data_IF_758056936486
#
_entry.id   IF_758056936486
#
_cell.length_a   1.000
_cell.length_b   1.000
_cell.length_c   1.000
_cell.angle_alpha   90.00
_cell.angle_beta   90.00
_cell.angle_gamma   90.00
#
_symmetry.space_group_name_H-M   'P 1'
#
loop_
_entity.id
_entity.type
_entity.pdbx_description
1 polymer ?
#
# COMPACT_ATOMS: atom_id res chain seq x y z
N UNK A 1 -16.47 -35.72 -14.31
CA UNK A 1 -15.12 -36.57 -13.91
C UNK A 1 -14.97 -37.19 -12.50
N UNK A 2 -15.28 -36.55 -11.60
CA UNK A 2 -15.12 -36.98 -9.72
C UNK A 2 -15.66 -38.53 -9.86
N UNK A 3 -16.90 -38.63 -10.36
CA UNK A 3 -17.75 -39.53 -10.50
C UNK A 3 -17.26 -41.21 -10.64
N UNK A 4 -16.00 -40.67 -12.12
CA UNK A 4 -15.73 -42.22 -12.68
C UNK A 4 -14.76 -42.82 -12.13
N UNK A 5 -13.73 -41.58 -11.36
CA UNK A 5 -12.93 -42.63 -10.23
C UNK A 5 -13.35 -43.16 -8.88
N UNK A 6 -13.90 -42.85 -8.66
CA UNK A 6 -14.74 -43.57 -7.33
C UNK A 6 -15.63 -44.81 -7.95
N UNK A 7 -15.97 -44.73 -9.19
CA UNK A 7 -16.74 -45.73 -9.65
C UNK A 7 -15.37 -47.25 -10.04
N UNK A 8 -13.98 -46.91 -10.55
CA UNK A 8 -13.29 -47.66 -10.60
C UNK A 8 -12.37 -48.55 -9.42
N UNK A 9 -12.34 -47.22 -8.61
CA UNK A 9 -11.89 -47.87 -7.01
C UNK A 9 -13.18 -48.68 -6.33
N UNK A 10 -14.43 -47.88 -6.29
CA UNK A 10 -15.32 -49.28 -5.66
C UNK A 10 -15.74 -50.94 -6.67
N UNK A 11 -15.05 -50.33 -7.72
CA UNK A 11 -15.05 -51.85 -9.10
C UNK A 11 -13.68 -52.52 -8.85
N UNK A 12 -12.59 -51.67 -7.83
CA UNK A 12 -11.34 -52.31 -7.46
C UNK A 12 -11.42 -52.74 -6.16
N UNK A 13 -12.29 -52.14 -5.10
CA UNK A 13 -12.53 -52.86 -3.93
C UNK A 13 -13.31 -54.09 -3.87
N UNK A 14 -14.42 -53.96 -4.75
CA UNK A 14 -15.37 -55.22 -4.79
C UNK A 14 -14.50 -56.68 -5.73
N UNK A 15 -13.83 -56.57 -6.60
CA UNK A 15 -12.78 -57.22 -7.37
C UNK A 15 -11.66 -57.75 -6.34
N UNK A 16 -11.61 -56.79 -5.10
CA UNK A 16 -10.47 -57.89 -4.60
C UNK A 16 -11.19 -58.24 -3.55
N UNK A 17 -12.61 -58.80 -3.41
CA UNK A 17 -13.24 -59.66 -2.42
C UNK A 17 -13.95 -60.65 -3.08
N UNK A 18 -14.50 -60.15 -4.54
CA UNK A 18 -14.86 -61.09 -5.30
C UNK A 18 -13.81 -62.33 -5.72
N UNK A 19 -12.68 -61.70 -6.14
CA UNK A 19 -11.96 -63.21 -6.92
C UNK A 19 -11.43 -64.19 -6.15
N UNK A 20 -11.21 -63.76 -4.82
CA UNK A 20 -10.80 -64.99 -3.66
C UNK A 20 -12.34 -66.27 -3.98
N UNK A 21 -12.68 -65.66 -3.74
CA UNK A 21 -14.22 -66.36 -3.64
C UNK A 21 -14.69 -66.91 -4.17
N UNK A 22 -14.34 -66.37 -6.22
CA UNK A 22 -14.63 -66.96 -6.98
C UNK A 22 -13.60 -68.47 -7.26
N UNK A 23 -12.25 -67.82 -7.24
CA UNK A 23 -11.11 -68.78 -7.19
C UNK A 23 -10.65 -70.05 -6.74
N UNK A 24 -11.86 -70.03 -5.35
CA UNK A 24 -11.73 -71.17 -4.18
C UNK A 24 -12.56 -72.22 -4.52
N UNK A 25 -13.42 -71.76 -5.08
CA UNK A 25 -14.67 -72.50 -5.27
C UNK A 25 -14.27 -74.19 -6.54
N UNK A 26 -15.27 -75.04 -5.94
CA UNK A 26 -14.78 -75.94 -7.19
C UNK A 26 -15.21 -75.96 -8.78
N UNK A 27 -13.78 -76.56 -9.28
CA UNK A 27 -13.97 -75.86 -10.63
C UNK A 27 -15.23 -76.92 -11.54
N UNK A 28 -15.94 -76.31 -12.02
CA UNK A 28 -16.82 -76.82 -12.65
C UNK A 28 -16.62 -77.16 -14.33
N UNK A 29 -15.10 -76.83 -14.54
CA UNK A 29 -14.28 -77.27 -15.81
C UNK A 29 -12.39 -78.01 -15.40
N UNK A 30 -12.29 -78.83 -15.83
CA UNK A 30 -11.19 -79.41 -15.54
C UNK A 30 -9.99 -78.48 -16.33
N UNK A 31 -10.08 -77.66 -17.14
CA UNK A 31 -9.34 -76.42 -16.93
C UNK A 31 -8.97 -75.06 -16.39
N UNK A 32 -9.74 -75.31 -15.66
CA UNK A 32 -9.97 -74.00 -14.72
C UNK A 32 -9.91 -74.84 -13.30
N UNK A 33 -9.43 -75.85 -13.17
CA UNK A 33 -8.84 -76.57 -11.85
C UNK A 33 -7.92 -76.21 -11.23
N UNK A 34 -7.63 -75.03 -9.89
CA UNK A 34 -6.61 -74.31 -9.49
C UNK A 34 -6.35 -74.97 -8.04
N UNK A 35 -7.12 -76.61 -7.67
CA UNK A 35 -6.82 -76.75 -6.58
C UNK A 35 -5.38 -77.43 -6.28
N UNK A 36 -4.62 -77.44 -7.15
CA UNK A 36 -2.81 -77.98 -7.37
C UNK A 36 -1.95 -77.21 -7.24
N UNK A 37 -2.51 -76.10 -8.15
CA UNK A 37 -1.78 -74.75 -8.58
C UNK A 37 -1.37 -73.82 -7.37
N UNK A 38 -1.79 -73.92 -6.35
CA UNK A 38 -1.31 -73.09 -5.05
C UNK A 38 0.02 -72.77 -4.90
N UNK A 39 0.82 -73.74 -5.01
CA UNK A 39 1.81 -73.63 -4.59
C UNK A 39 2.85 -72.97 -5.87
N UNK A 40 2.24 -72.68 -7.06
CA UNK A 40 2.87 -72.12 -7.95
C UNK A 40 2.05 -70.91 -7.80
N UNK A 41 1.30 -70.54 -7.90
CA UNK A 41 0.70 -69.03 -6.80
C UNK A 41 1.31 -68.27 -6.01
N UNK A 42 1.99 -69.37 -4.72
CA UNK A 42 2.64 -68.86 -3.61
C UNK A 42 3.66 -68.51 -3.98
N UNK A 43 4.51 -69.23 -4.69
CA UNK A 43 6.01 -69.34 -5.27
C UNK A 43 5.93 -67.97 -5.94
N UNK A 44 4.57 -67.42 -7.01
CA UNK A 44 4.75 -66.25 -7.92
C UNK A 44 4.63 -64.90 -7.13
N UNK A 45 3.54 -65.25 -6.36
CA UNK A 45 2.88 -63.77 -5.40
C UNK A 45 4.24 -63.55 -4.47
N UNK A 46 4.88 -65.02 -3.83
CA UNK A 46 5.98 -64.66 -2.81
C UNK A 46 7.51 -63.91 -3.71
N UNK A 47 7.85 -63.99 -4.87
CA UNK A 47 8.90 -63.75 -5.86
C UNK A 47 8.30 -62.06 -5.93
N UNK A 48 7.25 -62.23 -6.87
CA UNK A 48 6.86 -60.88 -7.46
C UNK A 48 6.37 -59.53 -6.54
N UNK A 49 5.73 -60.67 -5.35
CA UNK A 49 5.46 -58.92 -4.35
C UNK A 49 6.26 -58.57 -3.77
N UNK A 50 7.40 -58.96 -3.29
CA UNK A 50 8.50 -57.63 -2.88
C UNK A 50 8.92 -56.64 -4.25
N UNK A 51 8.72 -57.09 -4.97
CA UNK A 51 9.50 -56.64 -6.78
C UNK A 51 8.12 -55.25 -6.61
N UNK A 52 6.86 -55.15 -6.61
CA UNK A 52 5.34 -55.18 -6.65
C UNK A 52 5.57 -53.79 -5.76
N UNK A 53 5.82 -53.81 -4.76
CA UNK A 53 6.19 -52.99 -3.58
C UNK A 53 7.18 -52.72 -3.51
N UNK A 54 8.09 -52.35 -3.99
CA UNK A 54 9.24 -51.79 -4.52
C UNK A 54 9.38 -51.21 -5.35
N UNK A 55 8.13 -51.48 -6.80
CA UNK A 55 7.48 -50.36 -7.57
C UNK A 55 6.67 -49.38 -6.69
N UNK A 56 5.72 -50.27 -5.62
CA UNK A 56 4.46 -49.50 -5.60
C UNK A 56 5.44 -48.20 -4.52
N UNK A 57 6.69 -48.84 -3.73
CA UNK A 57 7.22 -47.72 -2.92
C UNK A 57 8.05 -46.75 -3.23
N UNK A 58 8.42 -46.94 -4.60
CA UNK A 58 8.93 -45.85 -5.51
C UNK A 58 8.19 -45.24 -6.74
N UNK A 59 6.72 -45.58 -6.57
CA UNK A 59 5.50 -44.63 -7.64
C UNK A 59 5.10 -43.36 -6.17
N UNK A 60 4.97 -43.98 -4.89
CA UNK A 60 4.78 -43.03 -4.15
C UNK A 60 5.55 -42.08 -3.69
N UNK A 61 7.03 -42.46 -3.31
CA UNK A 61 8.22 -41.47 -3.42
C UNK A 61 8.30 -40.84 -4.66
N UNK A 62 8.31 -41.07 -5.79
CA UNK A 62 7.98 -39.83 -6.97
C UNK A 62 6.53 -39.01 -6.75
N UNK A 63 5.35 -39.74 -6.65
CA UNK A 63 4.13 -39.03 -5.96
C UNK A 63 4.27 -37.69 -5.36
N UNK A 64 4.89 -38.47 -3.62
CA UNK A 64 5.27 -36.85 -2.97
C UNK A 64 6.38 -36.09 -3.41
N UNK A 65 7.10 -36.29 -4.12
CA UNK A 65 8.31 -35.38 -4.62
C UNK A 65 7.74 -34.44 -5.27
N UNK A 66 6.65 -34.84 -6.11
CA UNK A 66 6.24 -33.73 -7.04
C UNK A 66 5.30 -32.69 -6.46
N UNK A 67 4.45 -33.96 -5.63
CA UNK A 67 3.87 -32.24 -4.42
C UNK A 67 4.44 -31.79 -3.79
N UNK A 68 5.64 -32.08 -3.25
CA UNK A 68 6.37 -31.32 -2.48
C UNK A 68 7.05 -29.97 -3.13
N UNK A 69 7.61 -30.20 -4.96
CA UNK A 69 7.73 -28.93 -5.74
C UNK A 69 6.65 -28.38 -6.08
N UNK A 70 5.38 -28.71 -6.24
CA UNK A 70 4.00 -27.93 -6.51
C UNK A 70 3.57 -26.90 -5.67
N UNK A 71 3.95 -27.99 -4.21
CA UNK A 71 3.73 -26.79 -2.88
C UNK A 71 4.33 -26.13 -2.75
N UNK A 72 6.31 -26.40 -3.28
CA UNK A 72 6.82 -25.05 -2.76
C UNK A 72 6.50 -23.89 -3.96
N UNK A 73 6.35 -24.34 -5.55
CA UNK A 73 5.71 -23.49 -6.01
C UNK A 73 4.62 -22.77 -5.76
N UNK A 74 3.60 -23.50 -5.44
CA UNK A 74 2.61 -22.67 -4.91
C UNK A 74 2.83 -21.49 -3.66
N UNK A 75 3.56 -21.69 -2.68
CA UNK A 75 3.72 -20.53 -2.12
C UNK A 75 4.62 -19.39 -2.26
N UNK A 76 5.38 -20.05 -3.69
CA UNK A 76 6.41 -18.72 -3.86
C UNK A 76 5.34 -17.67 -4.77
N UNK A 77 4.26 -18.25 -5.44
CA UNK A 77 3.26 -17.34 -6.02
C UNK A 77 2.45 -16.70 -5.06
N UNK A 78 2.14 -17.50 -4.02
CA UNK A 78 1.25 -16.95 -2.86
C UNK A 78 2.32 -15.64 -2.29
N UNK A 79 3.15 -15.91 -2.12
CA UNK A 79 4.20 -15.09 -1.69
C UNK A 79 4.31 -13.49 -1.93
N UNK A 80 4.69 -14.28 -3.18
CA UNK A 80 4.72 -12.97 -5.02
C UNK A 80 3.18 -12.20 -5.11
N UNK A 81 2.24 -12.86 -4.81
CA UNK A 81 1.04 -12.43 -4.67
C UNK A 81 0.48 -11.58 -3.68
N UNK A 82 1.01 -11.79 -2.65
CA UNK A 82 0.53 -11.13 -1.43
C UNK A 82 1.74 -9.51 -1.52
N UNK A 83 3.08 -10.16 -2.21
CA UNK A 83 3.79 -8.76 -1.91
C UNK A 83 2.95 -7.78 -2.88
N UNK A 84 2.78 -8.20 -4.52
CA UNK A 84 2.23 -7.16 -5.39
C UNK A 84 0.84 -6.48 -4.65
N UNK A 85 0.28 -7.67 -3.84
CA UNK A 85 -1.55 -6.63 -4.07
C UNK A 85 -1.00 -5.62 -2.81
N UNK A 86 -0.19 -5.86 -1.51
CA UNK A 86 0.70 -5.04 -0.83
C UNK A 86 1.05 -3.53 -1.85
N UNK A 87 1.64 -3.76 -2.47
CA UNK A 87 2.55 -2.86 -3.24
C UNK A 87 1.21 -1.63 -4.28
N UNK A 88 0.23 -2.75 -4.50
CA UNK A 88 -1.04 -1.60 -5.24
C UNK A 88 -1.76 -1.00 -4.16
N UNK A 89 -2.27 -1.69 -2.94
CA UNK A 89 -2.56 -0.90 -2.04
C UNK A 89 -2.22 0.03 -1.47
N UNK A 90 -0.80 0.47 -1.21
CA UNK A 90 -0.33 1.07 -0.87
C UNK A 90 -0.24 2.38 -2.17
N UNK A 91 0.12 1.87 -2.81
CA UNK A 91 0.12 2.89 -4.76
C UNK A 91 -1.50 3.80 -4.84
N UNK A 92 -2.11 2.47 -4.56
CA UNK A 92 -3.88 3.50 -4.17
C UNK A 92 -3.83 4.34 -3.07
N UNK A 93 -3.49 4.16 -2.03
CA UNK A 93 -3.90 4.95 -0.75
C UNK A 93 -3.01 6.78 -0.68
N UNK A 94 -1.81 6.17 -1.40
CA UNK A 94 -0.74 7.21 -1.95
C UNK A 94 -1.62 8.22 -3.13
N UNK A 95 -2.37 7.75 -4.51
CA UNK A 95 -3.24 8.48 -4.72
C UNK A 95 -4.09 8.89 -4.30
N UNK A 96 -5.05 8.41 -3.74
CA UNK A 96 -6.30 9.11 -2.72
C UNK A 96 -5.63 10.11 -2.25
N UNK A 97 -4.21 9.98 -1.15
CA UNK A 97 -3.71 10.87 -0.17
C UNK A 97 -3.32 11.93 -1.09
N UNK A 98 -2.66 11.99 -1.97
CA UNK A 98 -2.68 13.32 -3.30
C UNK A 98 -3.73 14.14 -3.59
N UNK A 99 -4.63 13.16 -3.61
CA UNK A 99 -6.04 13.50 -4.29
C UNK A 99 -6.91 14.48 -3.49
N UNK A 100 -6.63 14.13 -2.13
CA UNK A 100 -7.61 14.79 -1.07
C UNK A 100 -6.93 15.79 -0.39
N UNK A 101 -5.24 15.73 -0.85
CA UNK A 101 -4.73 17.14 -0.98
C UNK A 101 -4.94 18.25 -1.43
N UNK A 102 -5.42 17.59 -2.78
CA UNK A 102 -6.21 18.71 -4.12
C UNK A 102 -7.10 19.13 -3.75
N UNK A 103 -8.34 18.22 -3.54
CA UNK A 103 -9.52 18.70 -2.80
C UNK A 103 -9.54 19.56 -1.51
N UNK A 104 -8.77 19.29 -0.71
CA UNK A 104 -8.72 20.12 0.63
C UNK A 104 -8.69 21.39 0.44
N UNK A 105 -6.78 21.54 -0.63
CA UNK A 105 -6.55 23.34 -0.97
C UNK A 105 -7.91 24.03 -1.96
N UNK A 106 -8.44 23.20 -3.00
CA UNK A 106 -9.53 23.74 -3.38
C UNK A 106 -10.51 23.97 -2.90
N UNK A 107 -10.71 23.15 -1.71
CA UNK A 107 -11.65 23.74 -1.02
C UNK A 107 -11.69 24.77 -0.10
N UNK A 108 -10.77 24.90 0.52
CA UNK A 108 -10.28 26.40 0.99
C UNK A 108 -11.22 27.35 0.82
N UNK A 109 -11.56 28.30 1.86
CA UNK A 109 -12.28 29.76 1.76
C UNK A 109 -11.89 31.04 2.60
N UNK A 110 -11.20 31.59 2.14
CA UNK A 110 -10.86 32.64 2.98
C UNK A 110 -11.46 33.82 2.73
N UNK A 111 -12.26 35.14 3.82
CA UNK A 111 -12.88 35.83 3.87
C UNK A 111 -11.83 37.27 3.23
N UNK A 112 -11.69 37.85 2.29
CA UNK A 112 -10.92 38.99 2.30
C UNK A 112 -11.88 40.37 2.36
N UNK A 113 -11.60 40.97 3.58
CA UNK A 113 -11.80 41.92 3.96
C UNK A 113 -11.09 43.42 3.24
N UNK A 114 -11.63 44.25 2.38
CA UNK A 114 -11.07 45.68 1.50
C UNK A 114 -11.53 46.63 2.12
N UNK A 115 -10.63 47.33 2.97
CA UNK A 115 -10.40 48.80 3.74
C UNK A 115 -10.00 49.64 2.59
N UNK A 116 -10.97 51.31 2.79
CA UNK A 116 -10.51 52.06 2.23
C UNK A 116 -10.24 53.43 3.28
N UNK A 117 -9.36 53.58 3.30
CA UNK A 117 -9.77 55.13 4.34
C UNK A 117 -10.16 54.41 5.92
N UNK A 118 -10.08 53.43 6.38
CA UNK A 118 -10.59 52.18 7.62
C UNK A 118 -12.10 52.02 7.19
N UNK A 119 -12.68 52.35 6.30
CA UNK A 119 -14.24 51.66 6.13
C UNK A 119 -13.69 50.71 5.53
N UNK A 120 -14.91 49.85 5.98
CA UNK A 120 -14.68 48.48 5.18
C UNK A 120 -15.73 48.77 3.47
N UNK A 121 -15.09 48.82 2.59
CA UNK A 121 -16.07 48.52 1.82
C UNK A 121 -16.24 47.69 0.78
N UNK A 122 -16.04 46.15 1.35
CA UNK A 122 -16.06 45.42 -0.40
C UNK A 122 -15.51 43.60 0.96
N UNK A 123 -16.27 42.45 1.11
CA UNK A 123 -15.77 41.85 1.50
C UNK A 123 -16.21 40.35 0.50
N UNK A 124 -15.19 39.97 0.28
CA UNK A 124 -14.79 38.56 -1.02
C UNK A 124 -14.80 37.73 -0.42
N UNK A 125 -15.37 36.50 -0.37
CA UNK A 125 -15.25 35.06 -0.56
C UNK A 125 -14.51 34.46 -1.28
N UNK A 126 -13.15 34.17 -1.12
CA UNK A 126 -11.68 33.75 -2.47
C UNK A 126 -11.67 32.54 -1.59
N UNK A 127 -11.42 31.52 -2.93
CA UNK A 127 -11.35 30.11 -2.82
C UNK A 127 -10.08 29.45 -2.97
N UNK A 128 -9.41 28.15 -3.13
CA UNK A 128 -8.83 27.38 -3.55
C UNK A 128 -7.06 28.02 -2.84
N UNK A 129 -6.10 28.05 -3.79
CA UNK A 129 -5.08 28.28 -3.62
C UNK A 129 -4.45 29.60 -2.97
N UNK A 130 -5.86 30.82 -3.61
CA UNK A 130 -5.45 32.09 -3.58
C UNK A 130 -6.15 32.73 -1.86
N UNK A 131 -6.94 31.61 -1.28
CA UNK A 131 -7.51 31.65 -0.27
C UNK A 131 -5.85 31.66 0.78
N UNK A 132 -5.11 30.32 0.81
CA UNK A 132 -4.14 30.51 1.09
C UNK A 132 -3.20 31.81 1.12
N UNK A 133 -3.15 32.32 -0.27
CA UNK A 133 -2.05 33.61 -0.84
C UNK A 133 -2.63 34.54 0.33
N UNK A 134 -3.88 35.26 0.36
CA UNK A 134 -4.56 36.08 1.00
C UNK A 134 -4.26 35.84 2.57
N UNK A 135 -4.59 34.69 3.35
CA UNK A 135 -4.33 34.61 4.30
C UNK A 135 -2.95 35.11 4.91
N UNK A 136 -2.09 34.23 4.10
CA UNK A 136 -0.44 34.50 3.97
C UNK A 136 -0.24 35.82 4.08
N UNK A 137 -0.40 36.92 3.21
CA UNK A 137 -0.54 38.51 3.12
C UNK A 137 -1.29 38.89 4.11
N UNK A 138 -2.57 38.57 4.79
CA UNK A 138 -3.02 39.40 5.69
C UNK A 138 -1.96 38.91 7.22
N UNK A 139 -1.41 38.09 7.52
CA UNK A 139 -0.44 37.49 8.55
C UNK A 139 0.71 38.48 8.40
N UNK A 140 0.95 38.68 6.91
CA UNK A 140 2.28 39.78 6.93
C UNK A 140 1.89 41.41 7.04
N UNK A 141 0.61 41.80 6.66
CA UNK A 141 0.04 43.00 6.92
C UNK A 141 0.25 43.44 8.30
N UNK A 142 -0.37 42.26 9.15
CA UNK A 142 -0.74 42.57 10.41
C UNK A 142 0.38 42.46 11.73
N UNK A 143 1.16 42.19 11.13
CA UNK A 143 2.89 42.43 11.71
C UNK A 143 3.57 43.75 10.98
N UNK A 144 3.41 44.15 10.31
CA UNK A 144 3.74 45.52 10.22
C UNK A 144 2.95 46.91 10.56
N UNK A 145 2.12 46.90 11.12
CA UNK A 145 1.05 47.71 11.54
C UNK A 145 1.46 47.53 13.12
N UNK A 146 1.93 48.27 14.17
CA UNK A 146 2.48 48.79 15.14
C UNK A 146 1.47 49.41 15.66
N UNK A 147 0.53 50.22 14.92
CA UNK A 147 -0.43 50.90 14.79
C UNK A 147 -1.90 50.57 14.85
N UNK A 148 -2.32 49.63 15.11
CA UNK A 148 -3.98 49.60 15.28
C UNK A 148 -4.64 50.09 14.32
N UNK A 149 -5.33 49.15 13.29
CA UNK A 149 -6.33 49.34 12.18
C UNK A 149 -6.78 48.16 11.47
N UNK A 150 -5.75 47.03 11.97
CA UNK A 150 -6.52 45.38 11.61
C UNK A 150 -6.89 44.87 12.32
N UNK A 151 -7.87 44.27 12.79
CA UNK A 151 -8.21 43.28 13.60
C UNK A 151 -7.70 41.70 12.21
N UNK A 152 -6.59 41.12 12.41
CA UNK A 152 -6.88 40.09 12.28
C UNK A 152 -7.75 38.99 13.01
N UNK A 153 -9.19 39.07 12.17
CA UNK A 153 -10.21 37.82 12.95
C UNK A 153 -9.95 36.49 12.89
N UNK A 154 -8.84 36.07 13.46
CA UNK A 154 -8.78 34.93 13.15
C UNK A 154 -10.04 33.26 13.26
N UNK A 155 -10.88 34.05 12.86
CA UNK A 155 -12.22 33.26 13.08
C UNK A 155 -12.53 32.60 11.63
N UNK A 156 -11.78 32.32 11.00
CA UNK A 156 -11.83 31.95 9.80
C UNK A 156 -11.86 30.80 9.63
N UNK A 157 -12.88 29.84 8.67
CA UNK A 157 -12.80 28.29 8.48
C UNK A 157 -11.43 27.78 8.20
N UNK A 158 -10.91 28.70 7.46
CA UNK A 158 -9.61 28.21 7.10
C UNK A 158 -8.58 27.68 7.85
N UNK A 159 -8.29 28.01 9.20
CA UNK A 159 -7.42 27.51 9.95
C UNK A 159 -7.83 25.59 10.17
N UNK A 160 -9.23 25.49 10.80
CA UNK A 160 -8.82 23.83 10.87
C UNK A 160 -8.62 23.32 9.15
N UNK A 161 -8.98 23.79 8.27
CA UNK A 161 -8.65 23.57 6.99
C UNK A 161 -7.04 22.99 6.76
N UNK A 162 -6.47 24.21 7.03
CA UNK A 162 -4.95 23.97 6.63
C UNK A 162 -4.45 23.05 7.87
N UNK A 163 -5.13 22.52 9.23
CA UNK A 163 -4.71 21.89 10.13
C UNK A 163 -5.09 20.23 9.55
N UNK A 164 -6.31 20.12 8.73
CA UNK A 164 -6.21 19.06 7.45
C UNK A 164 -5.40 19.11 6.90
N UNK A 165 -5.13 19.89 5.51
CA UNK A 165 -4.41 19.91 4.24
C UNK A 165 -2.91 19.31 5.02
N UNK A 166 -2.56 20.00 6.33
CA UNK A 166 -1.00 19.86 7.24
C UNK A 166 -0.76 18.07 7.35
N UNK A 167 -2.69 17.80 7.44
CA UNK A 167 -1.98 16.32 8.22
C UNK A 167 -2.33 15.46 7.35
N UNK A 168 -2.92 15.72 6.45
CA UNK A 168 -2.79 14.71 5.33
C UNK A 168 -1.91 15.19 4.21
N UNK A 169 -1.41 16.02 4.10
CA UNK A 169 0.31 15.77 3.53
C UNK A 169 1.58 15.19 4.76
N UNK A 170 1.72 15.27 5.53
CA UNK A 170 2.18 14.47 6.80
C UNK A 170 1.98 12.80 6.91
N UNK A 171 1.00 12.87 6.79
CA UNK A 171 0.86 11.11 6.54
C UNK A 171 1.19 10.58 5.22
N UNK A 172 0.40 11.60 3.74
CA UNK A 172 1.85 11.01 2.64
C UNK A 172 2.97 11.23 2.45
N UNK A 173 3.60 12.19 3.07
CA UNK A 173 4.98 11.49 3.41
C UNK A 173 5.47 10.75 4.21
N UNK A 174 4.53 10.35 5.02
CA UNK A 174 5.43 8.81 6.59
C UNK A 174 4.73 8.02 5.55
N UNK A 175 3.49 7.77 4.76
CA UNK A 175 3.42 6.64 4.20
C UNK A 175 4.67 6.07 2.94
N UNK A 176 4.44 6.69 2.04
CA UNK A 176 5.57 7.08 1.39
C UNK A 176 7.45 6.90 1.72
N UNK A 177 7.58 7.68 2.75
CA UNK A 177 8.78 6.96 3.78
C UNK A 177 8.93 5.30 3.85
N UNK A 178 7.68 5.25 4.55
CA UNK A 178 7.74 3.92 5.23
C UNK A 178 7.54 2.64 4.61
N UNK A 179 6.90 2.73 3.45
CA UNK A 179 6.21 2.14 2.19
C UNK A 179 7.69 0.95 1.72
N UNK A 180 6.89 -0.26 1.72
CA UNK A 180 7.85 -1.44 0.46
C UNK A 180 8.03 -1.41 -0.55
N UNK A 181 7.59 0.14 -1.29
CA UNK A 181 7.54 0.26 -2.82
C UNK A 181 8.67 0.11 -3.22
N UNK A 182 9.34 0.03 -4.19
CA UNK A 182 10.66 0.19 -4.93
C UNK A 182 10.83 1.26 -5.37
N UNK A 183 11.82 1.64 -4.98
CA UNK A 183 12.54 3.17 -5.12
C UNK A 183 12.44 3.93 -6.18
N UNK A 184 11.86 3.50 -7.37
CA UNK A 184 11.43 3.67 -8.77
C UNK A 184 10.17 4.57 -8.19
N UNK A 185 9.00 3.93 -7.68
CA UNK A 185 7.61 4.67 -6.99
C UNK A 185 8.01 5.36 -6.02
N UNK A 186 8.65 5.06 -5.58
CA UNK A 186 9.34 6.36 -4.28
C UNK A 186 9.60 7.64 -4.42
N UNK A 187 10.40 7.61 -5.83
CA UNK A 187 10.56 8.80 -6.51
C UNK A 187 9.57 9.40 -7.52
N UNK A 188 8.51 8.44 -8.14
CA UNK A 188 7.83 9.09 -9.18
C UNK A 188 6.61 9.97 -7.85
N UNK A 189 6.35 9.50 -6.71
CA UNK A 189 5.37 10.14 -6.18
C UNK A 189 6.03 11.15 -5.52
N UNK A 190 7.02 10.89 -4.91
CA UNK A 190 8.19 11.83 -4.11
C UNK A 190 8.04 13.29 -5.40
N UNK A 191 8.50 13.19 -6.46
CA UNK A 191 8.54 13.91 -7.66
C UNK A 191 7.50 14.45 -7.83
N UNK A 192 6.24 14.04 -7.86
CA UNK A 192 4.75 13.91 -8.18
C UNK A 192 4.06 15.34 -7.33
N UNK A 193 4.33 15.00 -6.30
CA UNK A 193 3.73 15.60 -4.88
C UNK A 193 4.69 16.91 -4.34
N UNK A 194 5.76 16.84 -4.72
CA UNK A 194 6.84 17.89 -4.50
C UNK A 194 6.49 18.90 -5.59
N UNK A 195 5.94 18.64 -6.76
CA UNK A 195 6.18 19.50 -7.84
C UNK A 195 4.83 20.75 -7.39
N UNK A 196 3.94 19.41 -7.04
CA UNK A 196 2.28 20.50 -6.60
C UNK A 196 2.90 21.19 -5.12
N UNK A 197 3.34 20.61 -4.32
CA UNK A 197 3.47 21.37 -3.27
C UNK A 197 4.17 22.48 -3.49
N UNK A 198 5.15 22.46 -4.19
CA UNK A 198 6.09 23.83 -4.68
C UNK A 198 5.80 24.61 -5.59
N UNK A 199 4.82 24.46 -6.49
CA UNK A 199 4.12 25.44 -7.05
C UNK A 199 2.66 26.16 -6.58
N UNK A 200 2.26 25.50 -5.94
CA UNK A 200 0.73 25.93 -5.19
C UNK A 200 0.67 26.28 -3.68
N UNK A 201 1.66 25.76 -3.05
CA UNK A 201 1.82 25.89 -1.52
C UNK A 201 3.17 26.71 -0.33
N UNK A 202 4.06 26.23 -0.85
CA UNK A 202 5.48 26.33 -0.33
C UNK A 202 5.82 27.68 0.06
N UNK A 203 5.66 28.46 -1.22
CA UNK A 203 5.97 30.08 -1.12
C UNK A 203 4.51 30.50 -0.12
N UNK A 204 3.66 30.00 -0.46
CA UNK A 204 2.54 30.24 1.33
C UNK A 204 2.63 30.10 2.62
N UNK A 205 2.93 28.79 2.08
CA UNK A 205 3.35 27.89 3.70
C UNK A 205 4.48 28.88 4.63
N UNK A 206 5.86 28.98 3.67
CA UNK A 206 6.71 29.76 4.27
C UNK A 206 6.37 31.10 4.67
N UNK A 207 5.55 31.84 3.77
CA UNK A 207 5.19 33.68 4.44
C UNK A 207 4.43 33.21 5.76
N UNK A 208 3.18 32.20 6.19
CA UNK A 208 2.50 31.50 7.23
C UNK A 208 3.35 31.26 8.44
N UNK A 209 4.69 30.23 8.25
CA UNK A 209 5.38 30.27 9.24
C UNK A 209 5.93 31.30 9.63
N UNK A 210 6.64 32.46 8.77
CA UNK A 210 7.53 33.41 9.16
C UNK A 210 6.86 34.46 9.59
N UNK A 211 5.15 34.67 9.36
CA UNK A 211 4.22 35.71 10.04
C UNK A 211 3.36 35.35 10.70
N UNK A 212 3.30 34.27 11.36
CA UNK A 212 2.21 33.55 12.32
C UNK A 212 2.88 33.50 13.43
N UNK A 213 4.67 33.91 13.80
CA UNK A 213 5.30 33.78 15.01
C UNK A 213 4.80 34.78 16.48
N UNK A 214 4.06 35.53 16.36
CA UNK A 214 3.71 36.38 17.45
C UNK A 214 1.98 35.45 17.49
N UNK A 215 1.39 34.61 16.83
CA UNK A 215 0.24 34.42 17.24
C UNK A 215 0.56 32.90 17.90
N UNK A 216 0.20 32.67 18.92
CA UNK A 216 -0.21 31.34 20.00
C UNK A 216 -0.73 30.33 19.25
N UNK A 217 -2.03 30.65 18.55
CA UNK A 217 -3.31 29.81 18.37
C UNK A 217 -2.68 28.95 17.02
N UNK A 218 -1.59 30.02 16.17
CA UNK A 218 -1.29 28.85 14.59
C UNK A 218 -0.03 28.05 15.57
N UNK A 219 0.94 28.40 16.77
CA UNK A 219 2.26 27.25 17.03
C UNK A 219 2.28 25.83 16.41
N UNK A 220 0.98 25.53 16.82
CA UNK A 220 1.15 23.89 15.75
C UNK A 220 0.82 23.44 14.32
N UNK A 221 0.29 24.79 14.00
CA UNK A 221 0.40 24.63 12.24
C UNK A 221 1.87 25.08 11.74
N UNK A 222 2.17 26.20 12.32
CA UNK A 222 3.93 26.26 12.47
C UNK A 222 4.84 25.26 12.43
N UNK A 223 4.79 24.52 13.07
CA UNK A 223 5.24 23.35 13.63
C UNK A 223 5.46 22.31 12.41
N UNK A 224 3.61 21.87 12.22
CA UNK A 224 3.69 21.00 10.87
C UNK A 224 4.15 20.88 10.03
N UNK A 225 3.72 22.61 9.51
CA UNK A 225 4.35 22.66 7.97
C UNK A 225 6.18 22.98 8.32
N UNK A 226 6.93 23.48 9.31
CA UNK A 226 8.10 23.20 9.52
C UNK A 226 8.64 21.39 9.70
N UNK A 227 8.19 20.87 9.80
CA UNK A 227 8.26 19.27 9.97
C UNK A 227 8.17 18.88 8.24
N UNK A 228 6.90 19.02 7.54
CA UNK A 228 6.63 19.07 5.96
C UNK A 228 7.83 19.39 5.34
N UNK A 229 8.52 20.76 5.64
CA UNK A 229 9.75 21.23 4.37
C UNK A 229 10.74 20.27 4.91
N UNK A 230 10.44 19.53 6.23
CA UNK A 230 11.81 18.92 6.73
C UNK A 230 11.93 17.44 5.85
N UNK A 231 10.35 16.83 6.20
CA UNK A 231 10.27 15.82 5.91
C UNK A 231 10.63 15.69 4.21
N UNK A 232 10.33 16.69 3.13
CA UNK A 232 10.55 16.24 1.85
C UNK A 232 11.96 17.09 1.35
N UNK A 233 12.84 17.53 2.44
CA UNK A 233 14.45 17.28 2.62
C UNK A 233 15.03 16.35 2.43
N UNK A 234 14.57 15.56 3.91
CA UNK A 234 15.25 14.44 4.09
C UNK A 234 14.81 13.12 2.83
N UNK A 235 13.77 13.18 2.55
CA UNK A 235 13.54 12.36 1.47
C UNK A 235 14.48 12.58 0.24
N UNK A 236 14.60 13.88 -0.74
CA UNK A 236 15.08 13.90 -1.67
C UNK A 236 16.81 13.49 -1.08
N UNK A 237 16.97 13.82 -0.01
CA UNK A 237 18.19 13.28 0.43
C UNK A 237 18.45 11.16 0.43
N UNK A 238 17.01 10.97 0.67
CA UNK A 238 17.40 9.72 1.42
C UNK A 238 17.57 8.61 -0.31
N UNK A 239 16.79 9.64 -1.09
CA UNK A 239 16.14 8.96 -2.53
C UNK A 239 17.10 9.92 -3.75
N UNK A 240 18.20 10.40 -3.25
CA UNK A 240 19.51 10.85 -3.59
C UNK A 240 19.11 11.78 -5.24
N UNK A 241 18.30 12.39 -4.55
CA UNK A 241 17.55 13.39 -5.53
C UNK A 241 18.41 14.17 -5.61
N UNK A 242 18.87 15.12 -6.46
CA UNK A 242 19.78 16.05 -6.71
C UNK A 242 19.36 17.54 -6.32
N UNK A 243 21.21 18.47 -6.12
CA UNK A 243 20.56 18.99 -4.76
C UNK A 243 19.56 20.19 -5.17
N UNK A 244 18.66 20.69 -6.44
CA UNK A 244 17.75 21.38 -6.42
C UNK A 244 16.65 20.56 -5.68
N UNK A 245 15.93 19.64 -5.43
CA UNK A 245 15.41 18.71 -4.48
C UNK A 245 15.42 18.85 -3.30
N UNK A 246 16.76 18.42 -2.71
CA UNK A 246 17.08 18.95 -1.29
C UNK A 246 17.16 20.33 -0.74
N UNK A 247 17.70 21.11 -1.85
CA UNK A 247 18.24 22.85 -1.24
C UNK A 247 17.10 23.71 -1.52
N UNK A 248 16.15 23.12 -2.28
CA UNK A 248 14.44 24.19 -1.97
C UNK A 248 14.31 24.44 -0.73
N UNK A 249 13.63 23.01 -0.06
CA UNK A 249 12.79 23.42 1.16
C UNK A 249 14.23 23.75 2.59
N UNK A 250 15.42 23.30 2.08
CA UNK A 250 16.05 23.95 3.20
C UNK A 250 16.00 25.77 3.66
N UNK A 251 15.96 26.43 2.37
CA UNK A 251 16.06 27.51 2.10
C UNK A 251 14.08 27.98 2.83
N UNK A 252 13.36 26.79 2.93
CA UNK A 252 12.25 27.17 3.23
C UNK A 252 12.22 27.41 4.70
N UNK A 253 13.31 26.31 5.30
CA UNK A 253 13.05 26.14 6.35
C UNK A 253 13.93 27.22 7.43
N UNK A 254 14.63 27.56 6.69
CA UNK A 254 16.58 28.59 7.71
C UNK A 254 15.59 29.59 7.15
N UNK A 255 13.86 30.03 7.18
CA UNK A 255 13.77 31.47 7.16
C UNK A 255 13.89 32.45 8.49
N UNK A 256 14.69 32.03 9.31
CA UNK A 256 14.84 32.80 10.32
C UNK A 256 16.17 33.91 10.20
N UNK A 257 16.74 33.64 8.57
CA UNK A 257 17.97 34.07 7.86
C UNK A 257 17.49 35.47 7.40
N UNK A 258 16.32 35.59 6.91
CA UNK A 258 15.96 36.72 5.87
C UNK A 258 14.87 37.98 5.90
#
# INVERSE_FOLDING_TARGET
MRTRYWLILLLGILLSFITPVILIQPSISKIFDFSQTGQIGDTIGGITAPIINLIGSILVYLSFREQLKANNLQRKALANEIKQNRDREVFNLLNILFHEVTVDIASMSYVQKIYENGILIEENIVTGEKAVEILANDLKYNINQKNGRTRFDLNENIIPLLKNLTSTIEFFLIELNNSQLSLKYKIFFYKRFFRYFESKLASHFSKIIKYSENYEQLSILQHKLRLIFSSFSSLAEGYKLGGHYSNIFKRYRDLDNL
#
